data_IF_333028205318
#
_entry.id   IF_333028205318
#
_cell.length_a   1.000
_cell.length_b   1.000
_cell.length_c   1.000
_cell.angle_alpha   90.00
_cell.angle_beta   90.00
_cell.angle_gamma   90.00
#
_symmetry.space_group_name_H-M   'P 1'
#
loop_
_entity.id
_entity.type
_entity.pdbx_description
1 polymer ?
#
# COMPACT_ATOMS: atom_id res chain seq x y z
N UNK A 1 -6.48 7.53 -5.25
CA UNK A 1 -7.34 8.25 -5.98
C UNK A 1 -8.12 7.88 -7.74
N UNK A 2 -9.36 8.48 -8.45
CA UNK A 2 -10.40 8.32 -8.73
C UNK A 2 -10.81 8.89 -9.69
N UNK A 3 -11.21 8.57 -10.67
CA UNK A 3 -11.64 8.79 -12.29
C UNK A 3 -13.24 8.68 -12.21
N UNK A 4 -14.27 9.80 -11.45
CA UNK A 4 -15.17 9.16 -11.20
C UNK A 4 -15.56 8.08 -10.17
N UNK A 5 -16.57 6.67 -10.58
CA UNK A 5 -16.28 5.46 -10.21
C UNK A 5 -15.22 4.92 -10.00
N UNK A 6 -14.32 5.05 -11.02
CA UNK A 6 -13.42 4.22 -11.31
C UNK A 6 -11.99 4.78 -10.55
N UNK A 7 -11.75 3.69 -9.46
CA UNK A 7 -10.31 3.84 -8.70
C UNK A 7 -8.90 3.32 -9.61
N UNK A 8 -8.29 4.37 -9.90
CA UNK A 8 -6.86 3.94 -10.70
C UNK A 8 -5.64 3.67 -10.16
N UNK A 9 -5.65 4.65 -8.37
CA UNK A 9 -4.14 4.60 -7.76
C UNK A 9 -4.55 4.39 -6.40
N UNK A 10 -3.72 4.02 -5.64
CA UNK A 10 -3.95 3.88 -4.11
C UNK A 10 -2.50 3.86 -3.93
N UNK A 11 -2.30 5.08 -3.30
CA UNK A 11 -0.90 5.21 -2.69
C UNK A 11 -0.47 4.50 -1.42
N UNK A 12 -1.83 3.56 -0.71
CA UNK A 12 -1.27 2.56 0.29
C UNK A 12 -1.47 3.13 1.64
N UNK A 13 -1.47 1.99 2.48
CA UNK A 13 -1.53 2.62 4.35
C UNK A 13 0.02 3.37 4.25
N UNK A 14 -0.26 3.86 5.57
CA UNK A 14 0.71 4.64 6.72
C UNK A 14 1.66 3.12 7.04
N UNK A 15 2.41 3.42 6.59
CA UNK A 15 3.64 2.37 7.83
C UNK A 15 4.20 2.68 8.84
N UNK A 16 4.14 3.81 9.31
CA UNK A 16 4.53 4.47 10.69
C UNK A 16 6.11 5.47 9.86
N UNK A 17 6.68 5.24 8.82
CA UNK A 17 7.41 6.17 8.38
C UNK A 17 7.28 6.63 6.77
N UNK A 18 6.08 6.32 6.14
CA UNK A 18 5.92 6.59 5.04
C UNK A 18 4.24 5.81 3.98
N UNK A 19 3.58 6.06 3.51
CA UNK A 19 3.25 5.24 2.26
C UNK A 19 3.49 4.10 1.51
N UNK A 20 2.88 3.04 1.85
CA UNK A 20 3.79 1.78 1.13
C UNK A 20 3.51 1.87 -0.57
N UNK A 21 2.81 2.97 -1.48
CA UNK A 21 2.89 3.42 -2.49
C UNK A 21 3.61 4.34 -2.81
N UNK A 22 3.63 4.73 -1.89
CA UNK A 22 4.58 6.12 -2.31
C UNK A 22 6.57 5.45 -1.54
N UNK A 23 7.16 5.92 -2.84
CA UNK A 23 8.83 5.71 -2.50
C UNK A 23 9.05 7.20 -2.35
N UNK A 24 8.97 8.36 -1.86
CA UNK A 24 9.12 9.17 -1.16
C UNK A 24 10.26 8.56 -0.31
N UNK A 25 11.45 9.03 -0.66
CA UNK A 25 12.58 8.07 0.25
C UNK A 25 12.37 8.32 1.91
N UNK A 26 12.31 7.40 2.30
CA UNK A 26 12.40 7.33 3.65
C UNK A 26 13.64 8.43 4.10
N UNK A 27 14.39 8.82 3.21
CA UNK A 27 15.46 10.02 3.49
C UNK A 27 15.10 11.23 2.63
N UNK A 28 14.07 12.25 3.17
CA UNK A 28 13.48 12.83 2.49
C UNK A 28 14.79 14.10 3.14
N UNK A 29 15.47 15.00 2.30
CA UNK A 29 16.08 16.16 3.38
C UNK A 29 15.32 17.43 2.94
N UNK A 30 14.26 17.30 1.88
CA UNK A 30 13.12 18.44 1.52
C UNK A 30 12.28 18.82 2.82
N UNK A 31 11.29 17.70 3.27
CA UNK A 31 10.11 18.01 4.02
C UNK A 31 10.31 17.14 4.84
N UNK A 32 9.83 17.20 6.07
CA UNK A 32 9.36 16.60 7.53
C UNK A 32 7.93 15.81 7.18
N UNK A 33 7.43 14.69 7.55
CA UNK A 33 6.00 14.60 7.29
C UNK A 33 5.24 14.31 8.89
N UNK A 34 4.27 14.67 9.15
CA UNK A 34 3.43 14.24 9.61
C UNK A 34 1.97 13.71 9.53
N UNK A 35 2.17 12.79 10.20
CA UNK A 35 0.65 12.01 10.31
C UNK A 35 0.00 11.78 11.54
N UNK A 36 -1.38 12.56 11.67
CA UNK A 36 -1.95 12.47 12.72
C UNK A 36 -3.10 11.46 12.82
N UNK A 37 -3.35 10.28 13.76
CA UNK A 37 -4.25 9.19 14.02
C UNK A 37 -4.74 9.30 15.03
N UNK A 38 -5.82 10.31 15.45
CA UNK A 38 -6.44 9.68 17.25
C UNK A 38 -7.69 9.65 16.58
N UNK A 39 -8.07 9.86 17.97
CA UNK A 39 -9.75 10.17 18.00
C UNK A 39 -11.05 11.14 17.33
N UNK A 40 -9.93 12.42 17.42
CA UNK A 40 -10.31 13.47 16.90
C UNK A 40 -9.84 13.51 15.26
N UNK A 41 -8.99 12.99 15.24
CA UNK A 41 -8.17 13.35 13.55
C UNK A 41 -7.82 12.49 13.16
N UNK A 42 -7.95 12.14 11.50
CA UNK A 42 -6.57 12.01 10.88
C UNK A 42 -6.69 12.40 9.71
N UNK A 43 -4.70 13.27 9.48
CA UNK A 43 -4.49 13.86 8.36
C UNK A 43 -3.34 13.47 8.17
N UNK A 44 -2.64 13.98 6.90
CA UNK A 44 -1.34 13.83 6.59
C UNK A 44 -1.28 15.36 6.29
N UNK A 45 0.00 15.67 7.05
CA UNK A 45 0.48 17.08 6.61
C UNK A 45 2.11 16.94 6.46
N UNK A 46 2.50 17.83 5.43
CA UNK A 46 4.46 17.75 5.25
C UNK A 46 4.65 19.81 5.70
N UNK A 47 6.17 19.49 6.30
CA UNK A 47 6.68 20.83 6.65
C UNK A 47 7.87 20.67 5.59
N UNK A 48 8.12 21.99 5.43
CA UNK A 48 9.48 21.71 4.42
C UNK A 48 10.40 22.12 5.86
N UNK A 49 11.85 21.86 5.37
CA UNK A 49 12.77 21.91 6.35
C UNK A 49 13.41 23.08 6.41
N UNK A 50 13.77 23.47 4.76
CA UNK A 50 14.03 24.91 4.83
C UNK A 50 13.00 25.72 4.91
N UNK A 51 12.53 26.61 5.36
CA UNK A 51 11.19 27.48 5.78
C UNK A 51 11.17 28.25 4.47
N UNK A 52 12.46 28.70 3.78
CA UNK A 52 11.93 29.93 3.12
C UNK A 52 11.73 29.24 1.25
N UNK A 53 11.96 27.49 1.59
CA UNK A 53 11.07 26.70 0.35
C UNK A 53 9.58 27.22 0.63
N UNK A 54 8.94 26.55 -0.70
CA UNK A 54 7.67 26.50 -0.76
C UNK A 54 7.02 25.19 -1.62
N UNK A 55 6.42 24.52 -0.98
CA UNK A 55 5.92 23.45 -2.06
C UNK A 55 4.57 23.24 -1.92
N UNK A 56 3.59 22.78 -2.98
CA UNK A 56 2.29 22.20 -2.80
C UNK A 56 2.07 21.12 -3.22
N UNK A 57 0.63 19.82 -2.95
CA UNK A 57 0.03 19.02 -3.75
C UNK A 57 -0.66 19.65 -4.89
N UNK A 58 -0.53 19.51 -5.83
CA UNK A 58 -1.43 19.11 -6.93
C UNK A 58 -1.77 18.37 -7.66
N UNK A 59 -3.50 18.32 -7.64
CA UNK A 59 -3.82 17.45 -8.48
C UNK A 59 -3.88 17.97 -10.15
N UNK A 60 -3.77 17.34 -10.70
CA UNK A 60 -3.28 17.59 -12.04
C UNK A 60 -4.21 16.26 -12.95
N UNK A 61 -5.75 17.45 -13.01
CA UNK A 61 -6.86 16.36 -14.34
C UNK A 61 -6.84 15.82 -15.22
N UNK A 62 -5.66 16.36 -16.00
CA UNK A 62 -5.77 16.44 -17.88
C UNK A 62 -4.78 14.78 -17.73
N UNK A 63 -3.17 15.08 -16.54
CA UNK A 63 -2.68 14.18 -16.64
C UNK A 63 -2.77 12.81 -15.82
N UNK A 64 -4.33 12.88 -14.89
CA UNK A 64 -4.01 12.10 -13.94
C UNK A 64 -3.68 11.60 -12.75
N UNK A 65 -2.45 12.83 -12.59
CA UNK A 65 -1.23 12.68 -11.50
C UNK A 65 -1.43 13.40 -10.19
N UNK A 66 -1.03 13.12 -8.56
CA UNK A 66 -0.99 13.92 -7.67
C UNK A 66 0.66 14.31 -8.27
N UNK A 67 0.82 15.52 -8.31
CA UNK A 67 2.18 16.17 -8.27
C UNK A 67 2.49 16.84 -6.65
N UNK A 68 3.98 17.03 -6.58
CA UNK A 68 4.40 17.87 -5.46
C UNK A 68 5.31 18.80 -6.36
N UNK A 69 4.71 19.88 -5.95
CA UNK A 69 5.61 20.91 -6.98
C UNK A 69 6.14 21.58 -5.99
N UNK A 70 7.37 22.19 -6.45
CA UNK A 70 8.06 23.16 -5.27
C UNK A 70 8.94 24.85 -5.78
N UNK A 71 8.78 25.45 -5.33
CA UNK A 71 9.27 26.48 -6.07
C UNK A 71 10.58 26.81 -6.21
N UNK A 72 11.04 27.18 -7.45
CA UNK A 72 12.51 27.27 -7.89
C UNK A 72 12.18 29.05 -7.69
N UNK A 73 13.73 29.40 -6.84
CA UNK A 73 13.92 30.85 -6.67
C UNK A 73 14.82 31.23 -8.22
N UNK A 74 15.51 29.98 -8.42
CA UNK A 74 16.61 30.02 -10.04
C UNK A 74 15.45 30.45 -11.02
N UNK A 75 14.69 29.90 -10.96
CA UNK A 75 13.63 29.68 -12.12
C UNK A 75 12.58 30.98 -12.17
N UNK A 76 11.99 31.01 -11.29
CA UNK A 76 10.91 32.05 -10.87
C UNK A 76 9.76 30.92 -11.02
N UNK A 77 9.64 29.78 -11.01
CA UNK A 77 8.58 28.92 -11.08
C UNK A 77 8.39 27.61 -10.37
N UNK A 78 6.80 26.87 -10.78
CA UNK A 78 6.77 25.91 -9.99
C UNK A 78 7.53 24.90 -11.02
N UNK A 79 8.50 23.98 -10.00
CA UNK A 79 8.79 22.58 -10.65
C UNK A 79 8.35 21.31 -10.46
N UNK A 80 8.48 20.70 -10.88
CA UNK A 80 7.69 18.80 -10.39
C UNK A 80 8.60 18.36 -9.22
N UNK A 81 8.62 18.46 -8.10
CA UNK A 81 9.60 17.36 -7.13
C UNK A 81 9.23 15.86 -7.62
N UNK A 82 8.60 15.65 -7.47
CA UNK A 82 7.46 13.74 -7.22
C UNK A 82 5.77 14.49 -7.95
N UNK A 83 5.74 13.10 -8.63
CA UNK A 83 4.31 13.05 -8.71
C UNK A 83 4.15 11.10 -8.72
N UNK A 84 2.98 10.99 -8.35
CA UNK A 84 2.19 9.60 -8.59
C UNK A 84 0.82 9.76 -9.72
N UNK A 85 0.15 8.22 -9.99
CA UNK A 85 1.39 6.87 -10.66
C UNK A 85 2.71 7.64 -11.01
N UNK A 86 3.72 6.70 -10.74
CA UNK A 86 4.84 7.02 -11.04
C UNK A 86 5.26 5.80 -12.36
N UNK A 87 4.73 4.42 -12.22
CA UNK A 87 4.91 3.55 -13.64
C UNK A 87 3.35 2.49 -13.29
N UNK A 88 3.63 1.71 -14.10
CA UNK A 88 2.16 1.05 -15.03
C UNK A 88 2.04 0.13 -13.39
N UNK A 89 3.06 -0.37 -12.20
CA UNK A 89 2.33 -1.34 -11.40
C UNK A 89 1.45 -0.20 -10.35
N UNK A 90 1.62 0.95 -10.18
CA UNK A 90 0.73 2.10 -9.84
C UNK A 90 -0.68 1.65 -9.73
N UNK A 91 -0.99 1.60 -11.06
CA UNK A 91 -2.63 1.46 -11.72
C UNK A 91 -2.97 0.07 -10.71
N UNK A 92 -3.91 0.91 -10.41
CA UNK A 92 -4.38 -0.05 -9.20
C UNK A 92 -5.25 -1.43 -9.43
N UNK A 93 -4.76 -2.31 -9.27
CA UNK A 93 -5.23 -3.91 -9.43
C UNK A 93 -5.08 -4.44 -11.13
N UNK A 94 -3.65 -3.74 -11.16
CA UNK A 94 -3.19 -4.26 -12.40
C UNK A 94 -2.95 -6.06 -12.39
N UNK A 95 -2.30 -6.35 -11.68
CA UNK A 95 -2.18 -8.02 -11.49
C UNK A 95 -3.12 -8.85 -10.96
N UNK A 96 -4.08 -8.15 -10.53
CA UNK A 96 -5.61 -8.98 -10.16
C UNK A 96 -5.69 -9.48 -8.58
N UNK A 97 -6.21 -10.05 -7.88
CA UNK A 97 -5.74 -10.80 -6.80
C UNK A 97 -4.94 -12.02 -6.59
N UNK A 98 -4.30 -11.85 -5.43
CA UNK A 98 -3.27 -12.88 -5.17
C UNK A 98 -1.88 -12.47 -6.53
N UNK A 99 -1.92 -11.65 -7.12
CA UNK A 99 -0.81 -11.33 -8.16
C UNK A 99 -0.07 -10.24 -7.51
N UNK A 100 1.32 -10.18 -7.80
CA UNK A 100 2.30 -9.26 -7.55
C UNK A 100 2.92 -8.67 -9.06
N UNK A 101 3.41 -7.30 -8.78
CA UNK A 101 3.57 -6.77 -9.88
C UNK A 101 5.02 -6.00 -9.77
N UNK A 102 5.80 -6.61 -10.62
CA UNK A 102 7.39 -6.24 -10.77
C UNK A 102 7.54 -5.63 -12.45
N UNK A 103 7.84 -4.20 -12.20
CA UNK A 103 8.05 -3.39 -13.27
C UNK A 103 9.33 -4.15 -14.28
N UNK A 104 10.34 -4.97 -13.48
CA UNK A 104 11.73 -5.13 -14.37
C UNK A 104 11.22 -6.63 -15.14
N UNK A 105 10.14 -6.82 -14.86
CA UNK A 105 10.04 -8.26 -14.96
C UNK A 105 9.38 -8.47 -16.21
N UNK A 106 9.36 -9.31 -17.48
CA UNK A 106 8.24 -9.84 -18.43
C UNK A 106 7.88 -11.07 -17.96
N UNK A 107 6.39 -11.87 -17.79
CA UNK A 107 5.54 -10.82 -17.59
C UNK A 107 5.46 -9.94 -16.46
N UNK A 108 5.05 -8.66 -16.16
CA UNK A 108 5.20 -7.76 -15.30
C UNK A 108 4.31 -8.14 -14.03
N UNK A 109 2.84 -8.98 -14.05
CA UNK A 109 2.71 -9.37 -13.13
C UNK A 109 3.03 -11.04 -13.41
N UNK A 110 3.23 -11.33 -11.67
CA UNK A 110 3.75 -12.74 -11.41
C UNK A 110 2.72 -13.35 -10.51
N UNK A 111 2.31 -14.80 -10.16
CA UNK A 111 1.31 -14.90 -9.02
C UNK A 111 2.53 -15.13 -7.86
N UNK A 112 1.82 -14.85 -6.23
CA UNK A 112 2.43 -15.11 -5.30
C UNK A 112 3.24 -16.39 -5.30
N UNK A 113 3.80 -16.71 -4.56
CA UNK A 113 4.22 -17.98 -4.23
C UNK A 113 3.30 -18.84 -3.85
N UNK A 114 2.91 -20.14 -4.18
CA UNK A 114 2.15 -21.21 -3.88
C UNK A 114 1.05 -20.98 -4.63
N UNK A 115 1.13 -20.02 -5.58
CA UNK A 115 -0.45 -19.84 -6.49
C UNK A 115 -0.19 -19.86 -7.68
N UNK A 116 -0.93 -19.89 -8.89
CA UNK A 116 -0.93 -20.03 -10.73
C UNK A 116 -1.62 -19.26 -11.10
N UNK A 117 -1.81 -18.53 -12.24
CA UNK A 117 -2.56 -17.88 -12.86
C UNK A 117 -3.67 -18.86 -13.15
N UNK A 118 -4.39 -18.14 -12.68
CA UNK A 118 -6.16 -18.57 -12.88
C UNK A 118 -6.69 -18.47 -14.53
N UNK A 119 -6.12 -17.64 -15.18
CA UNK A 119 -6.10 -17.52 -17.17
C UNK A 119 -4.87 -17.79 -17.29
N UNK A 120 -4.80 -18.71 -18.86
CA UNK A 120 -3.97 -19.50 -19.57
C UNK A 120 -3.32 -18.35 -20.35
N UNK A 121 -3.81 -16.97 -20.48
CA UNK A 121 -2.96 -15.49 -21.56
C UNK A 121 -2.17 -14.96 -20.86
N UNK A 122 -1.27 -15.02 -20.95
CA UNK A 122 -0.05 -14.42 -20.48
C UNK A 122 -0.19 -12.66 -20.51
N UNK A 123 -1.04 -12.27 -20.77
CA UNK A 123 -1.57 -10.69 -21.33
C UNK A 123 -2.42 -10.23 -19.85
N UNK A 124 -3.74 -11.06 -19.83
CA UNK A 124 -5.03 -10.85 -19.17
C UNK A 124 -4.74 -11.37 -17.45
N UNK A 125 -3.98 -10.36 -16.83
CA UNK A 125 -4.06 -10.26 -15.49
C UNK A 125 -5.36 -9.86 -14.34
N UNK A 126 -6.20 -9.67 -14.90
CA UNK A 126 -7.97 -8.79 -14.19
C UNK A 126 -8.06 -9.93 -13.35
N UNK A 127 -8.26 -11.48 -13.66
CA UNK A 127 -7.99 -12.84 -12.52
C UNK A 127 -7.47 -13.09 -11.88
N UNK A 128 -6.50 -12.52 -11.73
CA UNK A 128 -5.44 -12.76 -10.98
C UNK A 128 -4.44 -14.44 -10.59
N UNK A 129 -4.37 -14.67 -9.70
CA UNK A 129 -3.91 -15.87 -9.19
C UNK A 129 -5.04 -16.67 -8.34
N UNK A 130 -5.14 -18.08 -8.36
CA UNK A 130 -5.54 -19.05 -7.89
C UNK A 130 -4.36 -19.93 -6.92
N UNK A 131 -4.78 -20.60 -5.71
CA UNK A 131 -4.23 -21.11 -4.69
C UNK A 131 -3.59 -22.66 -5.87
N UNK A 132 -2.49 -23.28 -5.48
CA UNK A 132 -1.95 -24.14 -6.06
C UNK A 132 -2.35 -25.46 -5.71
N UNK A 133 -2.64 -25.77 -3.93
CA UNK A 133 -3.19 -26.45 -3.13
C UNK A 133 -4.71 -25.74 -2.49
N UNK A 134 -5.78 -26.59 -1.89
CA UNK A 134 -7.01 -26.51 -1.02
C UNK A 134 -6.35 -26.02 0.39
N UNK A 135 -6.81 -25.21 0.88
CA UNK A 135 -6.23 -25.02 1.97
C UNK A 135 -7.31 -26.17 3.16
N UNK A 136 -6.28 -26.70 4.10
CA UNK A 136 -6.94 -28.24 5.01
C UNK A 136 -6.78 -27.56 6.19
N UNK A 137 -8.23 -26.84 6.67
CA UNK A 137 -8.52 -25.78 7.98
C UNK A 137 -8.33 -27.07 8.94
N UNK A 138 -8.42 -28.61 8.82
CA UNK A 138 -7.71 -29.19 10.21
C UNK A 138 -6.22 -29.45 10.36
N UNK A 139 -5.29 -28.84 9.56
CA UNK A 139 -4.11 -28.58 10.09
C UNK A 139 -3.83 -26.90 10.26
N UNK A 140 -3.73 -26.45 11.33
CA UNK A 140 -3.48 -24.79 11.49
C UNK A 140 -1.73 -25.35 11.26
N UNK A 141 -1.77 -25.38 9.75
CA UNK A 141 -0.27 -24.84 8.83
C UNK A 141 -0.14 -23.71 9.10
N UNK A 142 1.15 -23.74 10.40
CA UNK A 142 1.66 -22.06 10.66
C UNK A 142 1.82 -21.35 9.85
N UNK A 143 0.95 -20.25 10.25
CA UNK A 143 0.92 -19.02 9.42
C UNK A 143 0.63 -17.88 10.46
N UNK A 144 1.85 -16.77 10.48
CA UNK A 144 1.48 -15.68 10.99
C UNK A 144 0.84 -14.89 9.91
N UNK A 145 -0.45 -14.54 10.64
CA UNK A 145 -1.36 -13.22 9.84
C UNK A 145 -1.00 -12.01 10.49
N UNK A 146 -0.53 -11.37 9.22
CA UNK A 146 -0.84 -10.07 9.64
C UNK A 146 -1.51 -9.03 9.55
N UNK A 147 -1.95 -9.05 10.31
CA UNK A 147 -2.88 -7.50 10.52
C UNK A 147 -2.14 -6.50 10.72
N UNK A 148 -2.57 -5.88 9.98
CA UNK A 148 -1.90 -3.89 9.75
C UNK A 148 -3.49 -3.44 10.28
N UNK A 149 -3.57 -2.99 11.83
CA UNK A 149 -4.49 -1.97 11.77
C UNK A 149 -4.07 -1.00 11.83
N UNK A 150 -4.89 -0.21 10.85
CA UNK A 150 -5.05 0.68 10.20
C UNK A 150 -5.99 1.49 9.88
N UNK A 151 -6.18 2.83 11.35
CA UNK A 151 -7.14 3.63 10.86
C UNK A 151 -8.61 2.81 11.20
N UNK A 152 -9.20 1.55 11.77
CA UNK A 152 -10.45 0.85 12.14
C UNK A 152 -10.38 -0.02 10.70
N UNK A 153 -9.50 0.34 9.96
CA UNK A 153 -9.72 -0.91 8.42
C UNK A 153 -8.74 -1.80 8.54
N UNK A 154 -9.38 -2.89 9.43
CA UNK A 154 -8.60 -4.03 8.82
C UNK A 154 -8.14 -4.77 7.73
N UNK A 155 -7.75 -5.01 7.37
CA UNK A 155 -7.22 -5.51 5.70
C UNK A 155 -6.12 -6.41 5.69
N UNK A 156 -6.95 -8.11 5.38
CA UNK A 156 -5.83 -9.29 5.37
C UNK A 156 -5.05 -9.22 4.08
N UNK A 157 -3.87 -9.19 4.58
CA UNK A 157 -2.83 -8.66 3.34
C UNK A 157 -2.08 -10.16 2.75
N UNK A 158 -2.40 -11.00 3.66
CA UNK A 158 -2.08 -13.07 3.11
C UNK A 158 -1.50 -13.62 4.07
N UNK A 159 -0.97 -14.77 3.71
CA UNK A 159 0.04 -15.71 4.24
C UNK A 159 1.44 -15.75 3.87
N UNK A 160 2.29 -15.87 4.95
CA UNK A 160 3.68 -16.22 4.77
C UNK A 160 4.23 -17.20 5.98
N UNK A 161 4.94 -17.88 5.79
CA UNK A 161 5.26 -18.89 6.34
C UNK A 161 7.14 -18.68 7.21
N UNK A 162 7.13 -18.94 8.25
CA UNK A 162 8.53 -18.35 8.32
C UNK A 162 8.67 -18.92 9.57
N UNK A 163 10.50 -19.42 10.03
CA UNK A 163 10.73 -20.29 11.20
C UNK A 163 11.31 -20.18 12.22
N UNK A 164 10.72 -20.14 13.26
CA UNK A 164 10.47 -18.97 14.38
C UNK A 164 11.97 -18.90 15.20
N UNK A 165 12.42 -17.46 15.46
CA UNK A 165 13.29 -17.15 16.89
C UNK A 165 12.92 -15.91 17.49
N UNK A 166 12.01 -16.65 18.82
CA UNK A 166 11.84 -14.95 19.49
C UNK A 166 11.59 -13.82 19.12
N UNK A 167 10.08 -13.55 19.65
CA UNK A 167 9.74 -12.18 20.45
C UNK A 167 8.58 -12.65 21.59
N UNK A 168 9.06 -12.98 22.74
CA UNK A 168 7.83 -12.41 24.02
C UNK A 168 7.14 -11.33 23.75
N UNK A 169 6.02 -11.30 24.01
CA UNK A 169 5.24 -11.87 24.98
C UNK A 169 3.76 -10.97 25.32
N UNK A 170 3.08 -11.52 25.36
CA UNK A 170 1.56 -11.29 26.57
C UNK A 170 0.50 -10.41 25.67
N UNK A 171 0.19 -10.02 24.33
CA UNK A 171 -0.62 -9.16 23.92
C UNK A 171 -1.82 -9.77 23.36
N UNK A 172 -1.45 -11.49 23.28
CA UNK A 172 -2.41 -12.29 22.43
C UNK A 172 -3.62 -13.06 23.41
N UNK A 173 -3.75 -12.99 24.65
CA UNK A 173 -4.93 -13.64 25.34
C UNK A 173 -6.53 -13.00 25.45
N UNK A 174 -6.59 -11.39 25.62
CA UNK A 174 -7.62 -10.46 25.63
C UNK A 174 -8.64 -10.55 24.53
N UNK A 175 -7.65 -10.07 23.41
CA UNK A 175 -8.91 -9.71 22.24
C UNK A 175 -9.40 -11.01 20.86
N UNK A 176 -8.91 -12.11 21.42
CA UNK A 176 -9.73 -13.39 20.83
C UNK A 176 -11.09 -13.66 20.97
N UNK A 177 -11.64 -13.20 22.19
CA UNK A 177 -12.98 -13.78 22.66
C UNK A 177 -13.51 -12.57 21.75
N UNK A 178 -13.20 -11.57 22.21
CA UNK A 178 -14.16 -9.92 21.18
C UNK A 178 -14.37 -10.34 19.52
N UNK A 179 -13.55 -10.77 19.09
CA UNK A 179 -13.76 -10.96 17.79
C UNK A 179 -14.65 -11.99 16.96
N UNK A 180 -14.67 -13.21 17.58
CA UNK A 180 -15.62 -14.31 17.37
C UNK A 180 -17.11 -13.99 17.62
N UNK A 181 -17.45 -13.42 18.26
CA UNK A 181 -19.02 -12.98 18.81
C UNK A 181 -19.36 -11.77 18.17
N UNK A 182 -18.90 -10.95 17.24
CA UNK A 182 -19.46 -9.67 16.71
C UNK A 182 -19.78 -10.32 14.98
N UNK A 183 -19.28 -11.97 14.23
CA UNK A 183 -20.08 -12.16 12.84
C UNK A 183 -21.07 -13.87 13.07
N UNK A 184 -22.01 -13.09 13.70
CA UNK A 184 -23.40 -14.05 13.86
C UNK A 184 -24.18 -12.54 13.77
N UNK A 185 -24.27 -12.29 12.35
CA UNK A 185 -25.90 -12.21 11.23
C UNK A 185 -25.63 -12.38 10.23
#
# INVERSE_FOLDING_TARGET
MWKGSNKFFRRGPWNGITYGGALESVHNSIFEVNFVNNEDELYYAFKMIDKSMFSMFVLNKTRSLLELLTWSQTTQNWNVYSYVPRDQCDSYGLCGVYGNCITTQFPICQCLEGFKPKSTGYRNWSQGCVRNKALNYSKLDGYQIYWVEIAGCYKFLGEQKYESRAMQGEMFREHFLYGILKLGY
#
